data_IF_080540154481
#
_entry.id   IF_080540154481
#
_cell.length_a   1.000
_cell.length_b   1.000
_cell.length_c   1.000
_cell.angle_alpha   90.00
_cell.angle_beta   90.00
_cell.angle_gamma   90.00
#
_symmetry.space_group_name_H-M   'P 1'
#
loop_
_entity.id
_entity.type
_entity.pdbx_description
1 polymer ?
#
# COMPACT_ATOMS: atom_id res chain seq x y z
N UNK A 1 0.74 32.23 -8.04
CA UNK A 1 1.95 31.53 -7.31
C UNK A 1 1.53 30.31 -7.00
N UNK A 2 2.51 29.30 -7.79
CA UNK A 2 2.21 27.48 -7.59
C UNK A 2 2.84 27.80 -6.39
N UNK A 3 1.97 27.37 -5.33
CA UNK A 3 2.10 26.67 -4.18
C UNK A 3 2.48 25.67 -3.92
N UNK A 4 3.94 25.59 -3.63
CA UNK A 4 4.85 24.38 -3.82
C UNK A 4 4.00 23.45 -2.46
N UNK A 5 3.56 21.98 -2.66
CA UNK A 5 2.72 20.98 -1.50
C UNK A 5 3.72 21.00 -0.64
N UNK A 6 3.61 21.30 1.01
CA UNK A 6 4.01 21.16 1.95
C UNK A 6 5.16 19.36 1.79
N UNK A 7 6.11 19.52 1.92
CA UNK A 7 7.16 18.15 2.36
C UNK A 7 6.61 17.52 3.73
N UNK A 8 7.05 16.51 3.58
CA UNK A 8 7.26 15.63 4.79
C UNK A 8 6.11 15.62 5.77
N UNK A 9 6.16 15.48 7.06
CA UNK A 9 4.99 14.92 8.00
C UNK A 9 3.80 15.73 7.59
N UNK A 10 3.17 17.19 6.96
CA UNK A 10 2.53 17.73 7.22
C UNK A 10 1.81 17.64 5.29
N UNK A 11 2.68 16.81 4.76
CA UNK A 11 1.92 17.28 3.34
C UNK A 11 0.43 16.42 3.22
N UNK A 12 -0.20 15.80 3.56
CA UNK A 12 -1.58 15.21 3.65
C UNK A 12 -2.22 16.28 4.64
N UNK A 13 -2.17 16.90 5.94
CA UNK A 13 -2.44 17.25 7.00
C UNK A 13 -3.98 18.17 6.52
N UNK A 14 -4.35 19.12 5.43
CA UNK A 14 -4.91 19.51 5.08
C UNK A 14 -6.16 18.50 4.34
N UNK A 15 -5.47 17.68 3.72
CA UNK A 15 -6.65 16.64 2.97
C UNK A 15 -7.37 15.74 4.08
N UNK A 16 -6.59 15.51 4.77
CA UNK A 16 -6.30 14.41 6.13
C UNK A 16 -7.68 14.67 6.83
N UNK A 17 -7.71 16.55 7.32
CA UNK A 17 -8.56 17.41 8.35
C UNK A 17 -9.68 17.37 7.68
N UNK A 18 -9.46 17.57 6.33
CA UNK A 18 -11.08 17.70 5.53
C UNK A 18 -11.45 16.14 4.88
N UNK A 19 -10.60 15.01 5.09
CA UNK A 19 -11.21 13.86 5.10
C UNK A 19 -12.63 13.93 5.29
N UNK A 20 -13.81 13.52 4.44
CA UNK A 20 -15.19 12.94 4.95
C UNK A 20 -15.55 11.63 4.06
N UNK A 21 -15.80 10.46 5.23
CA UNK A 21 -16.08 9.55 4.45
C UNK A 21 -17.45 8.98 3.46
N UNK A 22 -18.13 10.08 4.06
CA UNK A 22 -19.28 10.21 2.59
C UNK A 22 -19.16 10.53 1.39
N UNK A 23 -18.30 10.99 1.35
CA UNK A 23 -17.56 11.67 -0.07
C UNK A 23 -17.07 10.66 -0.88
N UNK A 24 -16.59 9.51 -0.46
CA UNK A 24 -16.14 7.83 -1.31
C UNK A 24 -17.01 7.22 -0.95
N UNK A 25 -18.39 6.79 -0.69
CA UNK A 25 -19.61 5.83 -0.53
C UNK A 25 -19.42 5.01 -1.37
N UNK A 26 -19.39 5.82 -3.28
CA UNK A 26 -19.07 4.58 -4.13
C UNK A 26 -17.75 3.54 -3.87
N UNK A 27 -16.71 4.54 -3.83
CA UNK A 27 -15.30 3.84 -3.85
C UNK A 27 -15.42 2.82 -2.86
N UNK A 28 -15.97 3.13 -1.70
CA UNK A 28 -15.92 2.20 -0.13
C UNK A 28 -16.69 1.12 -0.74
N UNK A 29 -17.47 1.10 -1.44
CA UNK A 29 -18.79 -0.10 -1.55
C UNK A 29 -17.67 -0.99 -2.68
N UNK A 30 -17.22 -0.18 -3.36
CA UNK A 30 -16.36 -0.97 -4.82
C UNK A 30 -15.34 -1.92 -3.92
N UNK A 31 -14.58 -1.24 -3.22
CA UNK A 31 -13.55 -1.93 -2.68
C UNK A 31 -13.56 -2.87 -1.45
N UNK A 32 -15.28 -2.97 -0.99
CA UNK A 32 -15.86 -3.49 0.35
C UNK A 32 -16.28 -4.71 -0.99
N UNK A 33 -16.91 -4.98 -1.88
CA UNK A 33 -17.14 -5.83 -2.57
C UNK A 33 -16.11 -7.05 -3.46
N UNK A 34 -15.14 -5.63 -3.66
CA UNK A 34 -13.45 -6.90 -3.87
C UNK A 34 -13.24 -7.46 -2.93
N UNK A 35 -13.22 -6.84 -1.74
CA UNK A 35 -12.71 -7.48 -0.35
C UNK A 35 -13.19 -9.08 -0.36
N UNK A 36 -14.65 -9.06 -0.16
CA UNK A 36 -15.54 -9.90 -0.03
C UNK A 36 -15.61 -11.09 -1.23
N UNK A 37 -15.49 -9.70 -2.86
CA UNK A 37 -15.06 -11.65 -3.76
C UNK A 37 -14.10 -12.12 -3.17
N UNK A 38 -12.78 -11.32 -3.20
CA UNK A 38 -11.82 -12.27 -2.58
C UNK A 38 -11.59 -13.66 -1.53
N UNK A 39 -12.45 -13.30 -0.64
CA UNK A 39 -12.43 -14.17 0.12
C UNK A 39 -13.92 -15.45 -0.09
N UNK A 40 -14.46 -15.12 -1.67
CA UNK A 40 -15.84 -15.76 -2.10
C UNK A 40 -16.78 -15.45 -1.24
N UNK A 41 -16.93 -14.68 -0.50
CA UNK A 41 -18.03 -14.22 0.44
C UNK A 41 -19.39 -13.24 -0.48
N UNK A 42 -20.23 -13.40 -0.01
CA UNK A 42 -21.53 -12.36 -0.52
C UNK A 42 -21.23 -11.02 -0.20
N UNK A 43 -21.78 -9.81 -0.83
CA UNK A 43 -22.10 -8.65 0.14
C UNK A 43 -23.03 -8.96 1.22
N UNK A 44 -23.93 -9.90 0.98
CA UNK A 44 -25.32 -9.87 1.90
C UNK A 44 -25.26 -11.25 2.30
N UNK A 45 -25.32 -11.59 4.00
CA UNK A 45 -25.41 -12.69 4.49
C UNK A 45 -26.39 -13.82 4.40
N UNK A 46 -26.44 -14.93 4.29
CA UNK A 46 -27.67 -15.75 4.63
C UNK A 46 -28.49 -15.07 5.59
N UNK A 47 -28.32 -14.32 6.47
CA UNK A 47 -29.29 -13.72 7.58
C UNK A 47 -29.96 -12.10 6.75
N UNK A 48 -29.29 -11.93 5.80
CA UNK A 48 -30.10 -10.92 5.07
C UNK A 48 -29.01 -9.26 5.74
N UNK A 49 -28.28 -9.35 6.57
CA UNK A 49 -27.47 -8.68 7.17
C UNK A 49 -26.12 -8.02 6.09
N UNK A 50 -25.41 -7.05 5.88
CA UNK A 50 -23.84 -7.00 5.17
C UNK A 50 -22.85 -7.81 5.70
N UNK A 51 -22.32 -8.29 5.66
CA UNK A 51 -21.24 -9.31 5.59
C UNK A 51 -19.85 -9.05 6.27
N UNK A 52 -19.97 -9.21 7.44
CA UNK A 52 -19.54 -8.78 8.55
C UNK A 52 -17.39 -8.65 8.39
N UNK A 53 -16.93 -7.86 8.11
CA UNK A 53 -15.56 -7.52 7.71
C UNK A 53 -14.81 -7.31 9.18
N UNK A 54 -13.62 -8.06 8.84
CA UNK A 54 -12.49 -8.25 9.88
C UNK A 54 -12.01 -6.77 10.33
N UNK A 55 -11.54 -6.61 11.61
CA UNK A 55 -10.82 -5.12 11.99
C UNK A 55 -9.82 -4.95 10.38
N UNK A 56 -9.09 -5.93 10.68
CA UNK A 56 -8.14 -5.74 9.26
C UNK A 56 -8.73 -5.16 8.06
N UNK A 57 -9.71 -5.65 7.65
CA UNK A 57 -10.26 -5.47 6.36
C UNK A 57 -10.85 -3.67 6.29
N UNK A 58 -11.87 -3.45 7.69
CA UNK A 58 -12.13 -2.49 8.00
C UNK A 58 -10.88 -1.14 7.72
N UNK A 59 -10.14 -1.72 8.13
CA UNK A 59 -9.07 -0.72 8.44
C UNK A 59 -8.20 -0.53 6.86
N UNK A 60 -8.53 -1.42 6.21
CA UNK A 60 -8.02 -1.56 4.76
C UNK A 60 -8.60 -0.26 4.37
N UNK A 61 -9.81 -0.66 4.10
CA UNK A 61 -10.67 0.38 3.55
C UNK A 61 -10.60 1.62 4.05
N UNK A 62 -10.53 1.68 5.46
CA UNK A 62 -10.57 3.66 5.87
C UNK A 62 -8.98 3.80 5.19
N UNK A 63 -7.81 3.31 5.37
CA UNK A 63 -6.81 3.95 4.66
C UNK A 63 -6.88 3.96 2.69
N UNK A 64 -7.44 3.68 2.54
CA UNK A 64 -7.46 3.70 0.91
C UNK A 64 -8.68 4.27 0.52
N UNK A 65 -9.50 4.55 1.33
CA UNK A 65 -10.39 6.08 1.23
C UNK A 65 -9.54 7.23 1.63
N UNK A 66 -8.86 7.16 2.99
CA UNK A 66 -7.83 8.50 3.35
C UNK A 66 -6.86 8.61 2.11
N UNK A 67 -6.25 7.89 1.09
CA UNK A 67 -5.67 7.70 0.43
C UNK A 67 -5.88 8.29 -0.76
N UNK A 68 -7.31 7.77 -1.18
CA UNK A 68 -8.01 8.34 -2.40
C UNK A 68 -8.18 10.36 -2.14
N UNK A 69 -8.87 10.41 -0.81
CA UNK A 69 -9.01 11.61 -0.62
C UNK A 69 -7.69 12.70 -0.48
N UNK A 70 -6.77 11.96 -0.18
CA UNK A 70 -5.17 12.61 -0.21
C UNK A 70 -4.87 12.65 -2.28
N UNK A 71 -5.23 11.82 -2.79
CA UNK A 71 -5.06 12.11 -3.98
C UNK A 71 -5.87 12.91 -5.30
N UNK A 72 -7.32 13.27 -4.71
CA UNK A 72 -8.20 13.67 -5.00
C UNK A 72 -8.01 15.57 -4.73
N UNK A 73 -7.86 15.69 -3.18
CA UNK A 73 -7.15 17.06 -3.06
C UNK A 73 -6.14 17.41 -3.72
N UNK A 74 -5.23 16.84 -3.58
CA UNK A 74 -3.81 17.08 -4.89
C UNK A 74 -4.31 17.29 -6.29
N UNK A 75 -4.96 16.52 -6.48
CA UNK A 75 -5.50 16.69 -8.18
C UNK A 75 -6.31 18.18 -8.66
N UNK A 76 -6.84 18.32 -7.52
CA UNK A 76 -7.96 20.09 -7.22
C UNK A 76 -6.62 20.98 -7.19
N UNK A 77 -5.94 21.02 -6.47
CA UNK A 77 -4.38 21.76 -5.75
C UNK A 77 -3.82 22.02 -7.61
N UNK A 78 -3.39 21.19 -8.03
CA UNK A 78 -2.25 21.19 -8.93
C UNK A 78 -2.81 21.81 -10.43
N UNK A 79 -1.99 23.15 -10.53
CA UNK A 79 -2.16 23.66 -11.91
C UNK A 79 -1.20 23.36 -12.59
N UNK A 80 -0.02 22.54 -12.70
CA UNK A 80 0.77 21.51 -14.04
C UNK A 80 0.21 20.75 -14.96
N UNK A 81 -0.83 20.22 -14.01
CA UNK A 81 -1.27 18.60 -14.95
C UNK A 81 -2.33 18.64 -15.08
N UNK A 82 -3.51 19.77 -14.70
CA UNK A 82 -4.93 20.22 -15.03
C UNK A 82 -5.01 21.30 -15.00
N UNK A 83 -6.04 21.58 -16.27
CA UNK A 83 -6.36 23.29 -16.33
C UNK A 83 -7.73 23.74 -15.54
N UNK A 84 -7.36 25.04 -15.32
CA UNK A 84 -8.77 25.09 -14.14
C UNK A 84 -10.39 24.85 -15.02
N UNK A 85 -10.46 25.24 -16.35
CA UNK A 85 -11.05 24.47 -17.28
C UNK A 85 -11.58 22.79 -17.00
N UNK A 86 -10.63 21.67 -16.93
CA UNK A 86 -10.77 20.35 -16.92
C UNK A 86 -11.40 20.24 -15.16
N UNK A 87 -10.65 21.07 -14.02
CA UNK A 87 -11.07 21.05 -13.09
C UNK A 87 -12.90 21.57 -12.47
N UNK A 88 -12.77 23.12 -13.55
CA UNK A 88 -14.63 23.08 -13.15
C UNK A 88 -15.13 22.00 -13.93
N UNK A 89 -15.13 21.65 -14.92
CA UNK A 89 -15.98 20.31 -15.45
C UNK A 89 -15.73 18.94 -14.83
N UNK A 90 -14.78 18.68 -14.44
CA UNK A 90 -15.44 17.76 -13.57
C UNK A 90 -15.44 17.76 -12.19
N UNK A 91 -15.63 19.13 -11.60
CA UNK A 91 -16.36 19.67 -10.69
C UNK A 91 -18.11 19.55 -10.79
N UNK A 92 -18.48 20.03 -11.71
CA UNK A 92 -19.50 20.47 -12.53
C UNK A 92 -20.68 19.10 -13.01
N UNK A 93 -19.53 18.13 -13.29
CA UNK A 93 -20.38 16.73 -13.79
C UNK A 93 -20.32 16.04 -12.97
N UNK A 94 -19.50 16.01 -11.68
CA UNK A 94 -19.17 14.68 -10.82
C UNK A 94 -18.44 13.69 -11.23
N UNK A 95 -17.74 13.79 -13.22
CA UNK A 95 -16.59 12.94 -13.23
C UNK A 95 -15.53 13.20 -12.64
N UNK A 96 -14.47 11.88 -12.53
CA UNK A 96 -13.23 11.85 -12.24
C UNK A 96 -12.12 12.61 -13.44
N UNK A 97 -11.28 13.48 -12.55
CA UNK A 97 -10.18 14.13 -13.72
C UNK A 97 -9.50 13.06 -14.40
N UNK A 98 -8.82 12.99 -15.66
CA UNK A 98 -8.85 12.32 -16.48
C UNK A 98 -7.33 11.77 -15.96
N UNK A 99 -6.96 10.41 -16.18
CA UNK A 99 -5.39 10.14 -15.67
C UNK A 99 -3.92 11.02 -16.04
N UNK A 100 -3.65 11.38 -15.17
CA UNK A 100 -2.13 12.59 -15.36
C UNK A 100 -1.41 11.93 -16.98
N UNK A 101 -0.50 12.66 -17.43
CA UNK A 101 0.85 12.01 -17.99
C UNK A 101 1.56 11.47 -17.35
N UNK A 102 2.05 10.35 -18.28
CA UNK A 102 2.46 9.11 -18.02
C UNK A 102 1.98 8.24 -16.34
N UNK A 103 0.86 8.41 -16.35
CA UNK A 103 0.16 7.25 -15.00
C UNK A 103 0.42 5.77 -15.24
N UNK A 104 0.97 5.54 -16.39
CA UNK A 104 1.54 4.35 -16.21
C UNK A 104 2.59 3.76 -16.17
N UNK A 105 3.23 4.80 -15.92
CA UNK A 105 4.80 4.64 -14.41
C UNK A 105 4.40 4.08 -13.34
N UNK A 106 2.98 4.39 -12.65
CA UNK A 106 2.61 4.23 -11.60
C UNK A 106 2.26 2.78 -11.66
N UNK A 107 1.18 2.47 -12.18
CA UNK A 107 0.32 1.49 -12.56
C UNK A 107 1.14 0.37 -12.99
N UNK A 108 2.11 0.31 -14.03
CA UNK A 108 2.70 -0.84 -14.07
C UNK A 108 4.13 -0.94 -12.98
N UNK A 109 3.99 -1.19 -11.97
CA UNK A 109 4.54 -1.10 -10.51
C UNK A 109 5.93 -0.51 -10.38
N UNK A 110 5.66 0.65 -10.81
CA UNK A 110 6.80 1.79 -11.49
C UNK A 110 8.25 0.99 -11.88
N UNK A 111 7.63 -0.25 -13.05
CA UNK A 111 9.28 -1.14 -13.48
C UNK A 111 9.71 -0.23 -14.28
N UNK A 112 8.67 0.91 -15.09
CA UNK A 112 9.75 1.88 -15.62
C UNK A 112 9.20 3.21 -15.07
N UNK A 113 10.50 4.19 -15.32
CA UNK A 113 10.15 5.74 -14.93
C UNK A 113 8.98 6.43 -16.12
N UNK A 114 9.02 7.66 -15.67
CA UNK A 114 8.06 8.40 -16.89
C UNK A 114 8.99 8.58 -17.91
N UNK A 115 8.76 8.81 -19.28
CA UNK A 115 9.25 9.49 -20.16
C UNK A 115 10.00 11.07 -19.89
N UNK A 116 11.58 10.88 -21.10
CA UNK A 116 12.05 12.39 -20.20
C UNK A 116 11.45 13.75 -21.02
N UNK A 117 10.59 13.46 -22.32
CA UNK A 117 9.21 14.47 -23.05
C UNK A 117 8.49 15.01 -21.54
N UNK A 118 8.41 14.90 -20.29
CA UNK A 118 7.36 15.18 -19.46
C UNK A 118 8.43 16.21 -18.58
N UNK A 119 9.53 16.42 -18.88
CA UNK A 119 10.41 17.16 -18.54
C UNK A 119 10.07 18.33 -19.28
N UNK A 120 10.00 19.20 -18.00
CA UNK A 120 10.19 21.08 -18.32
C UNK A 120 11.60 21.77 -18.45
N UNK A 121 11.63 21.74 -19.97
CA UNK A 121 12.82 22.05 -20.96
C UNK A 121 13.46 23.79 -19.80
N UNK A 122 12.84 24.17 -19.00
CA UNK A 122 13.11 25.41 -18.10
C UNK A 122 14.03 25.08 -16.97
N UNK A 123 12.71 24.24 -16.46
CA UNK A 123 12.79 23.75 -15.06
C UNK A 123 13.79 22.62 -14.58
N UNK A 124 14.17 21.89 -15.81
CA UNK A 124 14.86 20.29 -15.65
C UNK A 124 13.61 19.51 -14.61
N UNK A 125 12.56 19.65 -14.03
CA UNK A 125 11.82 18.91 -13.16
C UNK A 125 10.66 18.31 -14.05
N UNK A 126 10.11 17.69 -13.82
CA UNK A 126 8.94 17.09 -14.03
C UNK A 126 7.92 17.05 -12.72
N UNK A 127 6.29 17.05 -13.39
CA UNK A 127 5.23 16.55 -12.06
C UNK A 127 4.95 15.37 -12.03
N UNK A 128 4.96 14.74 -10.63
CA UNK A 128 4.88 13.24 -10.67
C UNK A 128 3.32 12.77 -10.67
N UNK A 129 3.08 11.25 -11.55
CA UNK A 129 1.69 11.31 -11.80
C UNK A 129 0.69 10.74 -10.62
N UNK A 130 1.74 10.43 -9.68
CA UNK A 130 1.17 9.70 -8.61
C UNK A 130 0.93 11.04 -7.81
N UNK A 131 1.66 11.47 -7.26
CA UNK A 131 1.72 12.48 -5.78
C UNK A 131 2.08 14.04 -6.34
N UNK A 132 1.62 14.08 -7.39
CA UNK A 132 1.73 15.48 -7.99
C UNK A 132 2.68 16.47 -7.53
N UNK A 133 4.00 15.51 -6.73
CA UNK A 133 5.52 16.61 -6.68
C UNK A 133 5.94 16.86 -7.75
N UNK A 134 6.61 18.18 -7.84
CA UNK A 134 8.02 18.17 -9.05
C UNK A 134 8.81 17.90 -8.25
N UNK A 135 9.24 17.22 -8.83
CA UNK A 135 10.66 15.81 -8.98
C UNK A 135 11.83 16.52 -10.23
N UNK A 136 13.03 16.58 -9.42
CA UNK A 136 14.31 16.60 -10.46
C UNK A 136 14.33 15.12 -11.13
N UNK A 137 14.75 15.78 -12.37
CA UNK A 137 15.08 14.60 -13.53
C UNK A 137 15.90 13.29 -12.98
N UNK A 138 16.70 13.52 -11.82
CA UNK A 138 17.34 12.45 -11.37
C UNK A 138 16.12 11.06 -10.67
N UNK A 139 15.08 11.47 -10.51
CA UNK A 139 13.88 10.50 -10.43
C UNK A 139 13.47 9.69 -11.46
N UNK A 140 14.14 10.00 -12.24
CA UNK A 140 13.70 9.26 -13.88
C UNK A 140 15.02 7.90 -13.84
N UNK A 141 15.90 8.03 -12.94
CA UNK A 141 16.43 6.70 -12.90
C UNK A 141 15.60 5.44 -11.90
N UNK A 142 15.55 4.69 -12.81
CA UNK A 142 14.37 3.54 -12.59
C UNK A 142 14.42 3.17 -11.12
N UNK A 143 15.74 3.10 -10.17
CA UNK A 143 15.92 2.81 -8.74
C UNK A 143 14.96 3.93 -7.98
N UNK A 144 15.22 5.36 -8.52
CA UNK A 144 15.06 6.26 -7.73
C UNK A 144 13.32 6.09 -8.04
N UNK A 145 12.33 6.66 -9.01
CA UNK A 145 11.89 6.37 -9.08
C UNK A 145 10.89 5.25 -8.82
N UNK A 146 11.45 4.29 -8.76
CA UNK A 146 10.45 2.84 -7.85
C UNK A 146 10.62 3.02 -6.53
N UNK A 147 11.48 3.88 -5.88
CA UNK A 147 11.56 3.55 -4.12
C UNK A 147 10.71 4.82 -3.86
N UNK A 148 10.49 6.27 -4.60
CA UNK A 148 9.72 7.16 -4.56
C UNK A 148 8.06 6.63 -5.19
N UNK A 149 7.74 5.92 -5.68
CA UNK A 149 6.34 5.38 -6.02
C UNK A 149 6.00 4.44 -4.82
N UNK A 150 7.02 3.69 -4.35
CA UNK A 150 7.05 2.60 -2.94
C UNK A 150 6.48 3.48 -2.23
N UNK A 151 7.26 4.37 -1.93
CA UNK A 151 6.75 5.02 -0.71
C UNK A 151 5.21 5.59 -0.78
N UNK A 152 4.88 6.19 -2.04
CA UNK A 152 3.60 6.60 -2.00
C UNK A 152 2.52 5.68 -2.64
N UNK A 153 2.97 4.76 -2.78
CA UNK A 153 2.14 3.35 -3.63
C UNK A 153 2.16 2.55 -2.26
N UNK A 154 3.52 2.01 -1.67
CA UNK A 154 3.45 1.13 -0.73
C UNK A 154 3.54 1.54 0.83
N UNK A 155 1.94 2.20 0.40
CA UNK A 155 1.69 3.11 2.41
C UNK A 155 0.68 1.21 3.21
N UNK A 156 1.50 1.15 3.84
CA UNK A 156 1.32 -0.36 4.63
C UNK A 156 0.33 0.02 5.97
N UNK A 157 -0.90 -0.60 5.80
CA UNK A 157 -2.02 -0.79 6.82
C UNK A 157 -0.79 -1.96 8.10
N UNK A 158 -1.44 -2.10 9.02
CA UNK A 158 -0.81 -2.53 10.14
C UNK A 158 -1.87 -3.80 9.95
N UNK A 159 -1.50 -4.79 9.44
CA UNK A 159 -2.75 -6.27 9.67
C UNK A 159 -2.67 -6.77 10.86
N UNK A 160 -2.14 -6.49 12.51
CA UNK A 160 -3.06 -6.73 13.55
C UNK A 160 -4.04 -6.17 14.30
N UNK A 161 -4.96 -7.11 14.49
CA UNK A 161 -5.74 -6.69 15.09
C UNK A 161 -5.89 -5.89 16.22
N UNK A 162 -6.93 -5.23 16.65
CA UNK A 162 -6.65 -4.05 17.65
C UNK A 162 -5.94 -3.19 17.45
N UNK A 163 -5.24 -2.48 16.65
CA UNK A 163 -4.42 -1.65 16.07
C UNK A 163 -5.09 -0.16 16.61
N UNK A 164 -4.45 0.56 17.27
CA UNK A 164 -5.61 2.07 17.47
C UNK A 164 -4.69 3.15 16.70
N UNK A 165 -3.82 3.12 16.04
CA UNK A 165 -3.11 3.73 15.12
C UNK A 165 -3.70 4.61 13.92
N UNK A 166 -3.42 5.74 13.75
CA UNK A 166 -4.63 6.56 12.99
C UNK A 166 -3.62 6.12 11.58
N UNK A 167 -4.73 5.84 10.24
CA UNK A 167 -4.00 5.64 9.25
C UNK A 167 -2.43 6.97 9.05
N UNK A 168 -1.29 6.02 8.76
CA UNK A 168 -0.03 6.67 8.41
C UNK A 168 0.38 5.64 7.01
N UNK A 169 0.86 6.85 6.08
CA UNK A 169 1.58 5.62 5.25
C UNK A 169 3.16 5.58 5.66
N UNK A 170 3.00 4.21 5.58
CA UNK A 170 4.23 3.77 6.15
C UNK A 170 4.96 2.69 5.09
N UNK A 171 6.19 2.97 4.54
CA UNK A 171 7.13 2.27 4.09
C UNK A 171 6.78 0.67 4.75
N UNK A 172 7.12 -0.81 4.14
CA UNK A 172 6.86 -1.82 4.80
C UNK A 172 8.26 -2.11 6.18
N UNK A 173 9.34 -1.05 5.77
CA UNK A 173 10.12 -1.30 6.74
C UNK A 173 9.41 -0.73 7.92
N UNK A 174 8.80 0.63 8.09
CA UNK A 174 8.15 0.83 9.04
C UNK A 174 7.31 0.22 10.09
N UNK A 175 6.38 -0.44 9.46
CA UNK A 175 5.74 -1.50 9.85
C UNK A 175 5.95 -2.11 11.04
N UNK A 176 7.60 -3.08 10.86
CA UNK A 176 7.81 -3.58 11.67
C UNK A 176 8.44 -2.44 12.70
N UNK A 177 8.88 -1.72 12.62
CA UNK A 177 9.17 -0.78 13.81
C UNK A 177 7.20 -0.27 14.24
N UNK A 178 6.52 -0.11 13.40
CA UNK A 178 4.98 -0.03 13.81
C UNK A 178 4.95 -0.90 15.12
N UNK A 179 4.81 -2.33 14.27
CA UNK A 179 4.70 -3.61 15.58
C UNK A 179 5.45 -3.59 16.69
N UNK A 180 6.68 -3.10 16.76
CA UNK A 180 7.85 -3.45 17.74
C UNK A 180 7.03 -2.19 18.89
N UNK A 181 6.67 -0.98 18.20
CA UNK A 181 6.77 0.41 19.12
C UNK A 181 4.85 -0.33 20.07
N UNK A 182 4.10 -0.27 19.12
CA UNK A 182 2.21 -0.20 19.53
C UNK A 182 1.96 -1.65 19.44
N UNK A 183 2.85 -2.82 19.06
CA UNK A 183 2.01 -4.32 18.97
C UNK A 183 2.93 -5.14 20.03
N UNK A 184 3.91 -4.16 20.97
CA UNK A 184 4.90 -5.24 22.00
C UNK A 184 4.24 -5.65 23.13
N UNK A 185 3.69 -6.55 23.46
CA UNK A 185 2.85 -7.19 24.74
C UNK A 185 3.36 -6.89 25.99
N UNK A 186 4.84 -6.44 26.35
CA UNK A 186 5.74 -6.41 27.00
C UNK A 186 5.59 -4.55 27.37
N UNK A 187 5.09 -4.02 26.46
CA UNK A 187 4.49 -2.59 26.90
C UNK A 187 3.40 -2.09 26.82
N UNK A 188 2.67 -2.62 27.91
CA UNK A 188 1.73 -2.21 28.75
C UNK A 188 1.16 -0.77 28.48
N UNK A 189 0.49 -0.86 27.56
CA UNK A 189 -0.49 0.66 27.41
C UNK A 189 -1.76 0.58 26.18
N UNK A 190 -1.93 -0.79 25.89
CA UNK A 190 -3.64 -0.45 25.37
C UNK A 190 -4.39 -1.84 26.45
N UNK A 191 -4.90 -1.43 27.00
CA UNK A 191 -6.52 -2.04 27.57
C UNK A 191 -6.26 -3.43 28.24
N UNK A 192 -6.57 -3.60 29.67
CA UNK A 192 -7.57 -4.74 30.36
C UNK A 192 -7.73 -5.34 29.56
N UNK A 193 -7.70 -6.94 29.59
CA UNK A 193 -8.06 -8.02 29.06
C UNK A 193 -7.71 -8.70 27.86
N UNK A 194 -6.47 -9.59 27.98
CA UNK A 194 -6.93 -10.89 27.37
C UNK A 194 -5.73 -11.85 27.57
N UNK A 195 -6.07 -13.21 28.78
CA UNK A 195 -5.84 -14.04 29.33
C UNK A 195 -4.81 -14.98 28.23
N UNK A 196 -4.36 -15.22 27.01
CA UNK A 196 -3.57 -15.55 26.04
C UNK A 196 -2.18 -14.81 25.96
N UNK A 197 -1.38 -16.09 26.29
CA UNK A 197 0.38 -15.86 25.60
C UNK A 197 0.45 -15.39 24.74
N UNK A 198 0.93 -14.30 24.80
CA UNK A 198 1.18 -13.54 23.09
C UNK A 198 2.49 -13.80 22.99
N UNK A 199 3.17 -15.34 22.11
CA UNK A 199 4.13 -15.32 21.60
C UNK A 199 4.44 -13.77 21.32
N UNK A 200 5.79 -13.28 20.87
CA UNK A 200 6.49 -12.23 20.46
C UNK A 200 6.12 -12.03 18.60
N UNK A 201 5.30 -11.02 18.78
CA UNK A 201 5.32 -10.67 16.94
C UNK A 201 6.78 -10.23 16.71
N UNK A 202 7.57 -10.93 16.67
CA UNK A 202 8.79 -10.48 15.75
C UNK A 202 8.48 -10.56 14.25
N UNK A 203 6.83 -10.79 13.57
CA UNK A 203 6.55 -10.95 12.38
C UNK A 203 4.85 -10.10 12.55
N UNK A 204 5.49 -9.10 11.56
CA UNK A 204 3.96 -7.58 11.60
C UNK A 204 2.98 -8.69 10.31
N UNK A 205 3.13 -9.66 10.21
CA UNK A 205 2.05 -10.62 8.90
C UNK A 205 1.78 -11.47 10.07
N UNK A 206 -0.02 -11.77 9.58
CA UNK A 206 -0.78 -12.73 10.02
C UNK A 206 -0.30 -13.82 9.26
N UNK A 207 -0.56 -15.44 9.74
CA UNK A 207 -0.80 -16.61 8.93
C UNK A 207 -1.40 -16.51 7.91
N UNK A 208 -2.26 -16.34 7.42
CA UNK A 208 -3.37 -16.26 6.38
C UNK A 208 -3.61 -14.87 5.86
N UNK A 209 -3.93 -14.64 4.35
CA UNK A 209 -4.09 -13.44 3.86
C UNK A 209 -5.23 -12.91 4.40
N UNK A 210 -5.20 -11.76 4.53
CA UNK A 210 -6.84 -11.23 5.36
C UNK A 210 -7.63 -10.31 4.32
N UNK A 211 -7.06 -10.87 3.07
CA UNK A 211 -7.66 -10.46 1.95
C UNK A 211 -8.35 -11.51 1.12
N UNK A 212 -7.40 -12.47 1.15
CA UNK A 212 -8.27 -13.99 -0.03
C UNK A 212 -7.65 -14.78 0.97
N UNK A 213 -7.73 -14.95 2.20
CA UNK A 213 -7.32 -16.30 2.94
C UNK A 213 -6.30 -17.11 2.50
N UNK A 214 -5.12 -16.80 2.05
CA UNK A 214 -4.17 -18.00 1.44
C UNK A 214 -3.15 -17.78 1.90
N UNK A 215 -3.00 -19.24 2.47
CA UNK A 215 -1.77 -19.99 3.02
C UNK A 215 -0.96 -20.76 2.53
N UNK A 216 0.15 -21.27 3.14
CA UNK A 216 1.19 -21.64 2.61
C UNK A 216 2.27 -22.34 3.90
N UNK A 217 2.78 -23.52 3.73
CA UNK A 217 3.72 -23.87 4.52
C UNK A 217 5.01 -22.89 4.84
N UNK A 218 5.21 -22.63 3.67
CA UNK A 218 6.11 -21.33 3.60
C UNK A 218 5.95 -20.09 3.83
N UNK A 219 5.85 -19.51 5.20
CA UNK A 219 5.78 -18.77 5.65
C UNK A 219 6.30 -16.92 5.08
N UNK A 220 7.39 -17.05 4.09
CA UNK A 220 7.80 -16.37 2.75
C UNK A 220 6.91 -16.00 2.00
N UNK A 221 6.43 -17.32 1.39
CA UNK A 221 5.70 -17.40 -0.01
C UNK A 221 4.00 -16.65 0.60
N UNK A 222 3.68 -16.56 1.86
CA UNK A 222 2.85 -16.00 2.06
C UNK A 222 2.58 -14.54 2.83
N UNK A 223 3.47 -13.88 3.48
CA UNK A 223 4.30 -12.69 3.22
C UNK A 223 4.58 -12.52 2.28
N UNK A 224 5.09 -12.78 0.93
CA UNK A 224 5.12 -11.99 -0.32
C UNK A 224 3.66 -11.82 -1.08
N UNK A 225 3.15 -12.85 -0.68
CA UNK A 225 1.33 -13.23 -1.55
C UNK A 225 0.64 -11.88 -0.54
N UNK A 226 0.34 -11.49 0.81
CA UNK A 226 0.20 -10.68 1.09
C UNK A 226 0.62 -8.92 0.50
N UNK A 227 1.91 -8.79 0.30
CA UNK A 227 2.47 -7.71 0.03
C UNK A 227 2.14 -7.47 -1.24
N UNK A 228 2.17 -8.56 -1.96
CA UNK A 228 1.38 -8.37 -3.38
C UNK A 228 -0.31 -7.61 -3.06
N UNK A 229 -0.94 -8.28 -2.67
CA UNK A 229 -2.11 -7.70 -2.73
C UNK A 229 -2.65 -6.52 -1.82
N UNK A 230 -1.30 -6.10 -0.80
CA UNK A 230 -1.70 -4.64 -0.45
C UNK A 230 -1.21 -3.61 -1.62
N UNK A 231 -0.14 -4.04 -2.21
CA UNK A 231 0.38 -2.87 -3.23
C UNK A 231 -0.86 -2.85 -4.18
N UNK A 232 -1.42 -3.68 -4.69
CA UNK A 232 -2.84 -3.98 -5.87
C UNK A 232 -3.77 -3.23 -5.28
N UNK A 233 -4.19 -3.18 -3.77
CA UNK A 233 -5.26 -2.52 -3.04
C UNK A 233 -4.46 -1.46 -2.71
N UNK A 234 -3.24 -0.95 -2.78
CA UNK A 234 -2.80 0.41 -2.63
C UNK A 234 -3.42 0.91 -3.97
N UNK A 235 -3.02 0.28 -5.33
CA UNK A 235 -3.25 0.82 -6.48
C UNK A 235 -5.33 1.32 -7.05
N UNK A 236 -6.07 0.83 -6.07
CA UNK A 236 -7.65 0.73 -6.34
C UNK A 236 -7.48 2.89 -5.59
N UNK A 237 -7.01 2.93 -4.79
CA UNK A 237 -7.09 4.12 -4.54
C UNK A 237 -6.83 5.41 -5.14
N UNK A 238 -6.10 4.82 -6.74
CA UNK A 238 -5.70 6.10 -7.71
C UNK A 238 -7.42 6.48 -7.83
N UNK A 239 -7.42 7.21 -8.40
CA UNK A 239 -9.12 7.77 -8.72
C UNK A 239 -9.25 7.76 -10.24
N UNK A 240 -8.17 7.79 -11.27
CA UNK A 240 -7.94 7.18 -12.54
C UNK A 240 -7.57 5.97 -12.88
N UNK A 241 -6.94 4.79 -11.82
CA UNK A 241 -7.29 3.44 -12.39
C UNK A 241 -8.50 2.86 -11.55
N UNK A 242 -8.95 3.51 -10.87
CA UNK A 242 -9.66 2.28 -9.84
C UNK A 242 -10.64 1.34 -10.92
N UNK A 243 -11.34 1.85 -11.72
CA UNK A 243 -12.51 0.66 -12.55
C UNK A 243 -11.01 -0.59 -13.18
N UNK A 244 -10.10 0.06 -13.57
CA UNK A 244 -9.15 -0.85 -14.30
C UNK A 244 -8.92 -2.20 -13.22
N UNK A 245 -8.36 -1.32 -11.96
CA UNK A 245 -7.93 -2.37 -10.91
C UNK A 245 -9.18 -3.21 -10.24
N UNK A 246 -10.69 -3.01 -10.13
CA UNK A 246 -11.36 -3.91 -9.35
C UNK A 246 -11.68 -5.16 -10.37
N UNK A 247 -10.91 -5.77 -10.97
CA UNK A 247 -10.94 -7.13 -11.33
C UNK A 247 -10.97 -8.40 -10.35
N UNK A 248 -11.36 -9.45 -10.43
CA UNK A 248 -11.50 -10.76 -9.50
C UNK A 248 -11.03 -11.77 -10.41
N UNK A 249 -10.84 -12.91 -9.21
CA UNK A 249 -10.36 -14.42 -10.00
C UNK A 249 -9.36 -14.48 -10.95
N UNK A 250 -9.17 -14.94 -11.92
CA UNK A 250 -7.99 -15.40 -12.60
C UNK A 250 -7.12 -14.26 -12.84
N UNK A 251 -8.50 -13.41 -13.52
CA UNK A 251 -7.76 -11.84 -14.22
C UNK A 251 -7.09 -11.18 -12.81
N UNK A 252 -7.23 -11.03 -11.78
CA UNK A 252 -6.31 -10.38 -11.14
C UNK A 252 -5.14 -11.51 -10.67
N UNK A 253 -4.77 -12.76 -10.94
CA UNK A 253 -3.93 -13.23 -10.64
C UNK A 253 -2.91 -13.16 -12.36
N UNK A 254 -3.49 -13.45 -12.96
CA UNK A 254 -3.02 -12.67 -14.57
C UNK A 254 -2.06 -11.23 -13.82
N UNK A 255 -3.04 -10.30 -13.81
CA UNK A 255 -2.70 -9.03 -13.75
C UNK A 255 -1.63 -8.77 -12.33
N UNK A 256 -1.50 -9.35 -11.42
CA UNK A 256 -0.60 -9.75 -10.41
C UNK A 256 0.63 -10.45 -10.68
N UNK A 257 0.58 -11.24 -11.67
CA UNK A 257 2.32 -11.72 -11.77
C UNK A 257 2.36 -11.21 -13.16
N UNK A 258 1.68 -10.29 -13.86
CA UNK A 258 2.25 -9.46 -14.99
C UNK A 258 3.10 -8.04 -14.32
N UNK A 259 2.37 -7.42 -13.38
CA UNK A 259 3.10 -6.53 -12.35
C UNK A 259 4.38 -6.77 -11.40
N UNK A 260 4.00 -8.01 -11.07
CA UNK A 260 5.09 -8.35 -9.50
C UNK A 260 4.93 -9.80 -10.36
N UNK A 261 6.28 -10.50 -10.93
CA UNK A 261 6.34 -11.48 -11.61
C UNK A 261 6.59 -12.23 -10.71
N UNK A 262 6.84 -13.71 -10.64
CA UNK A 262 7.39 -14.77 -9.11
C UNK A 262 8.78 -14.58 -9.52
N UNK A 263 9.80 -14.27 -9.93
CA UNK A 263 10.78 -14.06 -9.91
C UNK A 263 11.20 -12.68 -8.99
N UNK A 264 10.62 -11.45 -8.75
CA UNK A 264 9.78 -10.26 -8.11
C UNK A 264 9.70 -10.66 -6.84
N UNK A 265 9.71 -11.74 -5.96
CA UNK A 265 8.94 -12.58 -4.64
C UNK A 265 9.85 -12.11 -2.91
N UNK A 266 10.69 -11.24 -3.55
CA UNK A 266 11.35 -10.51 -2.84
C UNK A 266 11.15 -8.60 -2.15
N UNK A 267 10.52 -8.92 -0.67
CA UNK A 267 10.56 -7.45 -0.20
C UNK A 267 12.04 -6.86 -0.50
N UNK A 268 12.55 -6.17 -1.29
CA UNK A 268 11.59 -5.41 -2.52
C UNK A 268 12.46 -6.49 -3.47
N UNK A 269 11.87 -6.51 -4.67
CA UNK A 269 12.89 -7.32 -5.91
C UNK A 269 14.45 -7.09 -5.98
N UNK A 270 15.20 -7.91 -4.98
CA UNK A 270 16.84 -7.84 -5.22
C UNK A 270 17.22 -7.78 -6.82
N UNK A 271 16.52 -7.62 -8.04
CA UNK A 271 16.70 -7.11 -9.27
C UNK A 271 17.62 -6.02 -9.18
N UNK A 272 17.47 -4.98 -7.96
CA UNK A 272 18.41 -3.71 -7.57
C UNK A 272 18.49 -3.51 -6.28
N UNK A 273 18.59 -4.50 -5.72
CA UNK A 273 19.15 -4.51 -4.03
C UNK A 273 19.55 -5.65 -3.26
N UNK A 274 20.98 -5.36 -2.96
CA UNK A 274 22.26 -5.67 -2.33
C UNK A 274 21.77 -7.27 -1.48
N UNK A 275 21.92 -8.59 -2.71
CA UNK A 275 22.15 -9.48 -1.95
C UNK A 275 22.80 -10.11 -1.14
N UNK A 276 24.00 -9.12 -0.77
CA UNK A 276 25.05 -9.04 0.71
C UNK A 276 24.00 -9.09 1.77
N UNK A 277 23.02 -8.23 1.88
CA UNK A 277 22.85 -7.72 3.35
C UNK A 277 21.67 -8.55 3.46
N UNK A 278 20.99 -9.40 3.09
CA UNK A 278 19.75 -10.88 2.83
C UNK A 278 20.22 -12.05 3.05
N UNK A 279 21.84 -12.10 2.23
CA UNK A 279 22.29 -13.28 2.31
C UNK A 279 23.02 -13.56 3.83
N UNK A 280 23.36 -12.19 4.32
CA UNK A 280 24.37 -11.95 5.64
C UNK A 280 23.12 -12.19 6.94
N UNK A 281 21.65 -12.18 6.74
CA UNK A 281 21.05 -12.10 7.73
C UNK A 281 20.27 -13.11 7.54
N UNK A 282 19.93 -14.27 6.40
CA UNK A 282 19.96 -15.62 6.61
C UNK A 282 21.05 -16.20 7.02
N UNK A 283 22.21 -15.86 6.64
CA UNK A 283 23.16 -16.99 7.35
C UNK A 283 23.35 -16.91 8.80
N UNK A 284 23.04 -15.77 9.47
CA UNK A 284 23.52 -15.67 10.54
C UNK A 284 21.82 -16.41 11.43
N UNK A 285 20.96 -16.25 11.16
CA UNK A 285 19.63 -16.89 11.32
C UNK A 285 19.76 -18.87 11.26
N UNK A 286 20.65 -19.39 10.02
CA UNK A 286 21.09 -20.60 10.12
C UNK A 286 21.84 -21.25 11.06
N UNK A 287 23.01 -20.05 11.59
CA UNK A 287 23.97 -20.51 12.56
C UNK A 287 23.40 -20.23 13.59
N UNK A 288 22.21 -19.31 14.18
CA UNK A 288 21.92 -19.54 15.12
C UNK A 288 20.78 -20.88 15.85
N UNK A 289 20.43 -21.12 14.64
CA UNK A 289 19.45 -22.88 14.83
C UNK A 289 20.47 -24.02 14.91
N UNK A 290 21.18 -23.99 14.30
CA UNK A 290 22.37 -24.67 14.39
C UNK A 290 22.93 -25.26 16.15
N UNK A 291 23.42 -23.57 16.49
CA UNK A 291 23.70 -23.67 17.88
C UNK A 291 22.63 -23.86 18.95
N UNK A 292 20.89 -23.92 18.89
CA UNK A 292 20.00 -24.39 19.36
C UNK A 292 19.92 -25.66 19.40
N UNK A 293 20.52 -26.38 18.44
CA UNK A 293 20.09 -28.27 18.13
C UNK A 293 21.27 -28.35 18.62
N UNK A 294 22.52 -28.65 18.56
CA UNK A 294 23.68 -28.46 19.35
C UNK A 294 23.21 -28.67 20.59
N UNK A 295 23.14 -27.49 21.21
CA UNK A 295 22.28 -27.95 22.41
C UNK A 295 21.81 -28.32 23.50
N UNK A 296 20.51 -28.98 22.20
CA UNK A 296 19.71 -29.80 22.72
C UNK A 296 19.32 -31.51 22.95
N UNK A 297 21.06 -31.79 21.64
CA UNK A 297 21.47 -32.93 22.17
C UNK A 297 22.31 -33.00 23.21
N UNK A 298 23.21 -32.54 23.79
CA UNK A 298 24.21 -32.65 25.00
C UNK A 298 23.27 -32.44 26.40
N UNK A 299 21.86 -32.41 26.65
CA UNK A 299 21.36 -32.38 27.82
C UNK A 299 20.28 -33.78 27.92
#
# INVERSE_FOLDING_TARGET
>A
MDRELPRGKWQWWSADHAFVPENHLKFRQDITRWLLARQGKPEVGADGLPTELTEVQQRLIRDSLTRRNRFLSVQTETTGIYTEEEKNEAFATGAPLRAPPEANAVLEAAQQPPREEVIDPVTGKFDCPCCFRRLPARYLEPEAWWQHVESDVGSATCLLDRCLMKPQPFAIDQLYDHVRQYHDPEKLWTLRDIDSARRFPLDPFPENCPICDYTDDDRERVVTHICKELRFFALMALPWATDQMLIVGDEWQEEVDRLWPPHCNVLPCGTWSNDEAWAKRAAKKRTRQEIHEVSLEDS
#
